data_IF_916577729879
#
_entry.id   IF_916577729879
#
_cell.length_a   1.000
_cell.length_b   1.000
_cell.length_c   1.000
_cell.angle_alpha   90.00
_cell.angle_beta   90.00
_cell.angle_gamma   90.00
#
_symmetry.space_group_name_H-M   'P 1'
#
loop_
_entity.id
_entity.type
_entity.pdbx_description
1 polymer ?
#
# COMPACT_ATOMS: atom_id res chain seq x y z
N UNK A 1 -39.73 -65.28 -11.29
CA UNK A 1 -39.98 -64.90 -9.50
C UNK A 1 -38.14 -65.31 -9.18
N UNK A 2 -37.97 -63.56 -8.27
CA UNK A 2 -36.69 -63.26 -8.22
C UNK A 2 -36.99 -63.06 -6.36
N UNK A 3 -36.20 -64.07 -5.23
CA UNK A 3 -36.40 -63.59 -3.62
C UNK A 3 -35.08 -63.09 -3.35
N UNK A 4 -36.04 -62.02 -3.12
CA UNK A 4 -35.17 -60.54 -2.54
C UNK A 4 -35.20 -60.67 -1.36
N UNK A 5 -33.91 -60.01 -0.36
CA UNK A 5 -33.52 -59.26 0.88
C UNK A 5 -32.86 -60.52 1.80
N UNK A 6 -31.62 -60.69 2.52
CA UNK A 6 -31.23 -59.24 3.10
C UNK A 6 -29.19 -59.34 3.65
N UNK A 7 -28.62 -58.66 4.16
CA UNK A 7 -27.99 -58.06 4.86
C UNK A 7 -26.49 -58.87 4.93
N UNK A 8 -25.07 -58.21 4.74
CA UNK A 8 -24.70 -57.19 5.80
C UNK A 8 -23.89 -56.57 5.12
N UNK A 9 -24.04 -55.17 4.93
CA UNK A 9 -23.01 -54.32 4.69
C UNK A 9 -22.17 -54.10 5.78
N UNK A 10 -20.11 -53.77 5.22
CA UNK A 10 -19.59 -53.13 6.21
C UNK A 10 -19.75 -51.53 6.17
N UNK A 11 -20.49 -51.45 7.81
CA UNK A 11 -20.02 -50.28 8.08
C UNK A 11 -19.09 -49.53 7.93
N UNK A 12 -18.76 -48.94 7.49
CA UNK A 12 -17.16 -48.19 7.63
C UNK A 12 -17.63 -47.23 8.77
N UNK A 13 -16.92 -47.32 9.77
CA UNK A 13 -17.26 -46.62 10.85
C UNK A 13 -16.40 -44.79 10.52
N UNK A 14 -17.35 -44.23 9.94
CA UNK A 14 -16.52 -42.56 10.34
C UNK A 14 -17.24 -42.19 11.93
N UNK A 15 -15.85 -42.31 12.58
CA UNK A 15 -16.56 -41.39 13.20
C UNK A 15 -16.62 -40.33 13.21
N UNK A 16 -17.74 -39.46 13.24
CA UNK A 16 -18.48 -38.37 13.35
C UNK A 16 -17.84 -37.97 14.49
N UNK A 17 -16.59 -37.57 14.61
CA UNK A 17 -15.92 -36.43 15.80
C UNK A 17 -16.54 -35.18 16.15
N UNK A 18 -17.04 -35.08 16.95
CA UNK A 18 -17.99 -33.53 16.71
C UNK A 18 -17.29 -32.34 16.41
N UNK A 19 -16.88 -31.65 15.56
CA UNK A 19 -16.26 -30.38 14.89
C UNK A 19 -16.60 -29.66 15.85
N UNK A 20 -16.12 -29.64 16.88
CA UNK A 20 -15.51 -28.38 17.82
C UNK A 20 -14.01 -28.58 18.28
N UNK A 21 -13.53 -27.23 18.37
CA UNK A 21 -11.98 -27.10 19.26
C UNK A 21 -10.82 -27.26 18.05
N UNK A 22 -10.99 -27.21 16.99
CA UNK A 22 -9.71 -26.85 16.45
C UNK A 22 -9.38 -25.49 16.43
N UNK A 23 -8.37 -24.90 17.82
CA UNK A 23 -8.10 -23.31 17.73
C UNK A 23 -7.71 -22.77 16.28
N UNK A 24 -8.12 -21.70 15.70
CA UNK A 24 -7.38 -21.26 15.14
C UNK A 24 -6.09 -20.63 15.24
N UNK A 25 -5.03 -20.80 16.03
CA UNK A 25 -3.56 -20.45 16.02
C UNK A 25 -2.91 -22.17 15.59
N UNK A 26 -3.66 -23.01 15.65
CA UNK A 26 -3.13 -24.45 15.17
C UNK A 26 -2.95 -23.81 13.68
N UNK A 27 -2.29 -23.40 12.96
CA UNK A 27 -1.72 -23.37 11.54
C UNK A 27 -2.00 -24.34 10.94
N UNK A 28 -2.10 -25.37 11.21
CA UNK A 28 -1.62 -26.51 10.03
C UNK A 28 -2.92 -27.21 9.84
N UNK A 29 -3.87 -27.79 11.16
CA UNK A 29 -4.76 -28.14 11.67
C UNK A 29 -5.68 -27.53 11.08
N UNK A 30 -6.08 -25.74 11.92
CA UNK A 30 -6.94 -25.32 11.49
C UNK A 30 -6.98 -24.63 9.68
N UNK A 31 -5.85 -24.54 9.09
CA UNK A 31 -5.47 -24.24 7.56
C UNK A 31 -6.36 -25.31 6.81
N UNK A 32 -6.08 -26.48 6.96
CA UNK A 32 -5.80 -27.73 6.74
C UNK A 32 -7.64 -28.42 6.54
N UNK A 33 -8.60 -27.87 7.93
CA UNK A 33 -9.95 -27.87 8.19
C UNK A 33 -10.82 -26.73 6.93
N UNK A 34 -10.12 -25.44 7.13
CA UNK A 34 -10.60 -24.59 6.36
C UNK A 34 -10.45 -24.70 5.10
N UNK A 35 -9.02 -24.99 4.03
CA UNK A 35 -9.50 -25.70 2.70
C UNK A 35 -10.29 -27.20 3.02
N UNK A 36 -10.44 -27.86 3.57
CA UNK A 36 -11.29 -29.27 3.25
C UNK A 36 -12.58 -28.44 3.48
N UNK A 37 -13.30 -27.85 4.07
CA UNK A 37 -14.62 -26.98 4.07
C UNK A 37 -14.68 -26.34 2.86
N UNK A 38 -14.07 -25.56 2.53
CA UNK A 38 -14.24 -25.12 1.40
C UNK A 38 -12.89 -24.98 0.11
N UNK A 39 -13.85 -26.11 -0.54
CA UNK A 39 -12.92 -27.46 -1.64
C UNK A 39 -12.43 -26.17 -2.98
N UNK A 40 -13.43 -25.38 -3.41
CA UNK A 40 -13.76 -24.49 -4.42
C UNK A 40 -12.53 -23.21 -3.87
N UNK A 41 -11.98 -23.07 -3.01
CA UNK A 41 -10.95 -21.66 -2.72
C UNK A 41 -9.51 -22.36 -2.93
N UNK A 42 -9.07 -22.26 -3.69
CA UNK A 42 -7.86 -22.49 -4.44
C UNK A 42 -6.54 -21.85 -3.72
N UNK A 43 -6.87 -20.84 -3.35
CA UNK A 43 -5.95 -19.87 -2.88
C UNK A 43 -5.69 -20.00 -1.14
N UNK A 44 -6.83 -20.52 -0.92
CA UNK A 44 -6.96 -21.22 0.97
C UNK A 44 -6.39 -22.55 1.04
N UNK A 45 -6.42 -23.50 0.40
CA UNK A 45 -5.87 -24.72 -0.20
C UNK A 45 -3.99 -24.34 -0.10
N UNK A 46 -3.48 -23.68 -0.80
CA UNK A 46 -2.39 -23.24 -1.25
C UNK A 46 -2.10 -22.58 -0.11
N UNK A 47 -2.48 -22.00 0.71
CA UNK A 47 -2.16 -21.28 2.26
C UNK A 47 -2.34 -22.03 2.91
N UNK A 48 -3.27 -23.45 2.96
CA UNK A 48 -2.88 -24.32 4.03
C UNK A 48 -1.80 -25.03 3.88
N UNK A 49 -1.67 -25.38 2.99
CA UNK A 49 -0.15 -26.03 1.80
C UNK A 49 1.29 -25.54 2.48
N UNK A 50 1.08 -24.08 2.63
CA UNK A 50 2.38 -23.20 2.26
C UNK A 50 1.92 -21.97 2.90
N UNK A 51 2.18 -21.87 4.62
CA UNK A 51 1.50 -20.89 5.30
C UNK A 51 2.97 -19.67 5.32
N UNK A 52 2.69 -18.81 5.29
CA UNK A 52 3.65 -17.39 5.58
C UNK A 52 4.36 -17.50 6.90
N UNK A 53 5.73 -17.88 7.07
CA UNK A 53 6.29 -17.21 7.97
C UNK A 53 6.00 -16.88 8.99
N UNK A 54 5.17 -15.34 8.50
CA UNK A 54 4.91 -14.19 9.74
C UNK A 54 3.84 -14.82 10.03
N UNK A 55 2.75 -15.93 9.13
CA UNK A 55 1.58 -16.31 9.86
C UNK A 55 2.29 -17.38 11.01
N UNK A 56 2.87 -18.08 10.60
CA UNK A 56 3.30 -19.05 11.59
C UNK A 56 3.93 -18.77 12.79
N UNK A 57 4.63 -17.20 12.93
CA UNK A 57 4.70 -17.06 13.53
C UNK A 57 3.98 -15.99 15.14
N UNK A 58 3.02 -15.51 14.28
CA UNK A 58 2.22 -14.67 14.73
C UNK A 58 0.92 -15.75 16.20
N UNK A 59 0.54 -17.17 15.16
CA UNK A 59 -0.15 -18.26 15.54
C UNK A 59 0.49 -18.76 16.84
N UNK A 60 1.73 -18.74 16.46
CA UNK A 60 2.55 -19.09 18.17
C UNK A 60 2.23 -18.35 19.57
N UNK A 61 2.26 -16.91 19.20
CA UNK A 61 1.60 -16.07 20.05
C UNK A 61 0.45 -15.37 20.41
N UNK A 62 -0.36 -15.41 19.59
CA UNK A 62 -1.87 -15.39 19.35
C UNK A 62 -2.58 -15.89 19.47
N UNK A 63 -2.45 -16.59 20.43
CA UNK A 63 -3.23 -17.89 21.33
C UNK A 63 -5.29 -17.50 21.80
N UNK A 64 -5.15 -16.53 21.89
CA UNK A 64 -6.56 -15.67 22.87
C UNK A 64 -7.83 -15.90 22.09
N UNK A 65 -8.69 -16.66 21.87
CA UNK A 65 -9.58 -16.35 21.11
C UNK A 65 -10.81 -16.30 22.12
N UNK A 66 -10.86 -15.73 23.18
CA UNK A 66 -11.84 -15.81 23.64
C UNK A 66 -12.40 -13.80 23.71
N UNK A 67 -13.64 -13.45 24.14
CA UNK A 67 -14.30 -12.54 23.54
C UNK A 67 -13.68 -11.98 25.18
N UNK A 68 -12.94 -11.18 25.47
CA UNK A 68 -12.22 -10.26 26.13
C UNK A 68 -12.69 -8.96 26.68
N UNK A 69 -13.61 -8.65 25.49
CA UNK A 69 -13.81 -7.03 25.37
C UNK A 69 -15.75 -6.98 25.03
N UNK A 70 -16.63 -6.38 25.98
CA UNK A 70 -17.88 -6.10 25.33
C UNK A 70 -17.79 -5.62 24.46
N UNK A 71 -19.27 -5.67 23.16
CA UNK A 71 -19.41 -5.12 22.31
C UNK A 71 -19.11 -3.44 22.03
N UNK A 72 -19.30 -2.86 23.31
CA UNK A 72 -19.50 -1.54 23.40
C UNK A 72 -18.17 -0.54 23.46
N UNK A 73 -16.81 -1.59 23.31
CA UNK A 73 -15.99 -0.70 23.80
C UNK A 73 -14.54 -0.63 22.43
N UNK A 74 -15.40 -1.73 21.90
CA UNK A 74 -14.15 -2.28 20.59
C UNK A 74 -13.97 -1.42 19.25
N UNK A 75 -14.43 -0.49 18.96
CA UNK A 75 -14.28 0.47 17.98
C UNK A 75 -13.34 1.37 19.32
N UNK A 76 -13.62 2.27 20.28
CA UNK A 76 -13.21 3.17 20.99
C UNK A 76 -11.67 3.01 21.71
N UNK A 77 -11.77 1.51 21.44
CA UNK A 77 -10.13 0.56 21.76
C UNK A 77 -9.42 1.06 20.60
N UNK A 78 -9.56 0.38 19.57
CA UNK A 78 -8.87 0.36 17.89
C UNK A 78 -8.73 1.70 17.31
N UNK A 79 -9.94 3.15 17.66
CA UNK A 79 -9.74 4.04 16.29
C UNK A 79 -10.00 5.35 17.45
N UNK A 80 -9.69 6.67 16.79
CA UNK A 80 -9.93 7.81 17.32
C UNK A 80 -11.38 8.11 17.09
N UNK A 81 -12.22 8.94 17.97
CA UNK A 81 -13.01 9.45 17.27
C UNK A 81 -13.23 10.14 15.75
N UNK A 82 -14.60 9.20 15.19
CA UNK A 82 -14.97 9.32 13.80
C UNK A 82 -16.27 10.31 13.55
N UNK A 83 -16.32 10.79 12.14
CA UNK A 83 -17.55 11.10 11.83
C UNK A 83 -18.40 9.81 11.80
N UNK A 84 -20.11 10.12 12.58
CA UNK A 84 -20.98 9.62 12.76
C UNK A 84 -21.02 8.51 11.61
N UNK A 85 -21.19 9.12 10.27
CA UNK A 85 -21.20 7.95 9.52
C UNK A 85 -19.98 6.79 9.44
N UNK A 86 -18.85 7.61 9.28
CA UNK A 86 -17.52 6.84 9.15
C UNK A 86 -17.49 5.51 9.80
N UNK A 87 -18.24 6.15 11.65
CA UNK A 87 -18.22 5.21 12.50
C UNK A 87 -19.36 4.25 12.21
N UNK A 88 -20.56 4.68 11.97
CA UNK A 88 -21.54 3.14 12.05
C UNK A 88 -21.02 2.31 10.99
N UNK A 89 -20.83 2.73 9.44
CA UNK A 89 -20.30 2.08 8.64
C UNK A 89 -19.25 0.93 8.93
N UNK A 90 -18.02 1.45 10.01
CA UNK A 90 -16.60 0.56 10.56
C UNK A 90 -17.02 -0.11 11.66
N UNK A 91 -17.98 0.45 12.75
CA UNK A 91 -18.66 0.08 13.93
C UNK A 91 -19.39 -1.61 13.80
N UNK A 92 -20.10 -1.52 12.96
CA UNK A 92 -21.31 -2.33 12.77
C UNK A 92 -20.15 -3.75 11.88
N UNK A 93 -19.50 -3.33 11.15
CA UNK A 93 -18.56 -4.48 10.18
C UNK A 93 -17.48 -5.05 11.95
N UNK A 94 -17.10 -4.26 12.31
CA UNK A 94 -15.95 -4.49 12.89
C UNK A 94 -16.40 -5.13 14.57
N UNK A 95 -17.81 -5.04 15.39
CA UNK A 95 -18.35 -6.11 15.66
C UNK A 95 -18.73 -7.10 15.36
N UNK A 96 -19.55 -7.17 13.86
CA UNK A 96 -19.91 -8.49 13.53
C UNK A 96 -18.67 -9.39 13.25
N UNK A 97 -17.20 -8.99 12.51
CA UNK A 97 -16.43 -9.54 12.83
C UNK A 97 -15.55 -9.74 14.01
N UNK A 98 -15.65 -8.92 14.85
CA UNK A 98 -14.94 -9.77 16.25
C UNK A 98 -15.92 -10.59 17.29
N UNK A 99 -17.25 -10.27 16.71
CA UNK A 99 -18.36 -11.64 17.47
C UNK A 99 -18.14 -12.90 16.54
N UNK A 100 -17.93 -12.41 15.68
CA UNK A 100 -18.16 -14.29 14.66
C UNK A 100 -16.61 -14.51 14.65
N UNK A 101 -15.97 -14.04 14.68
CA UNK A 101 -14.10 -14.39 13.76
C UNK A 101 -13.66 -14.69 15.19
N UNK A 102 -12.95 -16.30 15.19
CA UNK A 102 -11.95 -16.90 16.50
C UNK A 102 -10.54 -15.84 16.12
N UNK A 103 -10.35 -16.08 14.70
CA UNK A 103 -8.99 -15.87 14.27
C UNK A 103 -8.87 -13.91 14.08
N UNK A 104 -9.96 -13.80 13.88
CA UNK A 104 -9.90 -12.05 14.62
C UNK A 104 -9.65 -11.71 15.58
N UNK A 105 -10.25 -12.45 16.66
CA UNK A 105 -10.05 -12.40 18.26
C UNK A 105 -8.79 -12.29 18.78
N UNK A 106 -7.89 -13.88 18.66
CA UNK A 106 -6.80 -13.47 18.75
C UNK A 106 -5.95 -12.41 18.66
N UNK A 107 -5.68 -11.89 16.97
CA UNK A 107 -5.37 -10.85 16.83
C UNK A 107 -5.15 -9.52 17.37
N UNK A 108 -6.32 -9.63 17.75
CA UNK A 108 -7.15 -7.94 18.43
C UNK A 108 -6.73 -8.15 19.90
N UNK A 109 -6.58 -9.02 20.55
CA UNK A 109 -6.47 -9.78 22.08
C UNK A 109 -4.67 -9.51 22.06
N UNK A 110 -3.79 -9.90 21.22
CA UNK A 110 -2.81 -10.03 21.17
C UNK A 110 -2.21 -8.29 20.75
N UNK A 111 -2.62 -7.24 20.00
CA UNK A 111 -2.34 -6.16 19.84
C UNK A 111 -2.86 -5.27 20.94
N UNK A 112 -3.77 -5.55 21.92
CA UNK A 112 -4.49 -5.29 22.88
C UNK A 112 -3.33 -5.26 23.86
N UNK A 113 -2.87 -6.52 24.36
CA UNK A 113 -2.48 -6.90 25.32
C UNK A 113 -0.63 -6.18 25.12
N UNK A 114 -0.24 -5.95 23.97
CA UNK A 114 0.84 -5.45 23.62
C UNK A 114 0.58 -4.19 23.73
N UNK A 115 -0.03 -3.33 23.69
CA UNK A 115 -0.43 -1.93 23.85
C UNK A 115 -0.76 -1.15 25.23
N UNK A 116 -1.21 -2.19 26.11
CA UNK A 116 -1.08 -1.43 27.46
C UNK A 116 -0.52 -1.32 28.19
N UNK A 117 0.44 -1.74 27.71
CA UNK A 117 1.62 -1.85 28.55
C UNK A 117 2.81 -0.60 29.29
N UNK A 118 2.58 0.24 27.97
CA UNK A 118 3.75 0.90 28.20
C UNK A 118 3.35 2.60 27.22
N UNK A 119 2.42 3.78 27.00
CA UNK A 119 2.68 4.97 26.03
C UNK A 119 2.24 4.60 24.57
N UNK A 120 2.15 3.67 24.23
CA UNK A 120 1.93 3.38 22.43
C UNK A 120 0.47 3.42 22.18
N UNK A 121 -0.61 3.82 22.88
CA UNK A 121 -1.89 4.11 21.78
C UNK A 121 -1.43 5.10 20.95
N UNK A 122 -1.85 4.45 19.57
CA UNK A 122 -1.56 5.46 19.06
C UNK A 122 -3.03 4.67 18.09
N UNK A 123 -4.56 4.93 18.61
CA UNK A 123 -5.34 4.31 17.71
C UNK A 123 -5.55 5.24 16.66
N UNK A 124 -6.18 3.98 15.84
CA UNK A 124 -5.91 4.40 14.34
C UNK A 124 -7.08 5.70 13.71
N UNK A 125 -6.73 6.82 12.90
CA UNK A 125 -7.79 7.83 13.08
C UNK A 125 -8.12 7.28 11.37
N UNK A 126 -9.93 6.87 11.49
CA UNK A 126 -10.43 7.05 10.30
C UNK A 126 -10.64 8.53 9.27
N UNK A 127 -9.68 8.06 8.05
CA UNK A 127 -9.82 9.34 7.08
C UNK A 127 -10.63 8.88 5.91
N UNK A 128 -11.71 9.97 5.48
CA UNK A 128 -12.60 9.63 4.48
C UNK A 128 -11.65 10.30 3.43
N UNK A 129 -12.18 9.60 1.64
CA UNK A 129 -11.03 9.94 1.27
C UNK A 129 -11.82 11.01 -0.14
N UNK A 130 -11.32 11.57 -0.62
CA UNK A 130 -11.77 13.17 -0.98
C UNK A 130 -13.01 13.68 -1.68
N UNK A 131 -13.73 12.09 -1.89
CA UNK A 131 -15.50 11.95 -2.40
C UNK A 131 -15.87 11.38 -2.03
N UNK A 132 -15.90 11.88 -0.40
CA UNK A 132 -17.23 10.89 0.75
C UNK A 132 -18.44 11.65 0.70
N UNK A 133 -18.93 12.01 -1.00
CA UNK A 133 -20.04 12.18 -1.07
C UNK A 133 -21.51 10.76 -1.38
N UNK A 134 -20.84 9.94 -0.42
CA UNK A 134 -21.48 8.68 -1.12
C UNK A 134 -23.04 7.97 -0.39
N UNK A 135 -23.84 7.31 -0.72
CA UNK A 135 -25.37 7.39 -0.29
C UNK A 135 -25.48 5.98 0.32
N UNK A 136 -24.79 5.29 0.52
CA UNK A 136 -24.22 4.09 1.11
C UNK A 136 -23.11 3.60 2.07
N UNK A 137 -23.33 2.19 3.00
CA UNK A 137 -22.21 2.06 3.78
C UNK A 137 -20.69 1.60 3.06
N UNK A 138 -20.88 1.01 1.81
CA UNK A 138 -19.92 0.13 1.42
C UNK A 138 -19.11 1.37 0.23
N UNK A 139 -19.88 2.81 0.08
CA UNK A 139 -19.05 2.87 -0.54
C UNK A 139 -18.32 3.91 0.15
N UNK A 140 -18.43 4.25 1.64
CA UNK A 140 -17.49 4.64 2.60
C UNK A 140 -16.65 4.17 2.93
N UNK A 141 -16.83 2.60 3.05
CA UNK A 141 -16.01 1.63 2.91
C UNK A 141 -14.62 1.85 2.00
N UNK A 142 -15.15 1.75 0.79
CA UNK A 142 -14.59 1.83 -0.37
C UNK A 142 -12.82 3.32 -0.21
N UNK A 143 -14.02 4.39 0.29
CA UNK A 143 -13.11 5.81 0.90
C UNK A 143 -12.24 5.78 1.90
N UNK A 144 -12.25 5.01 2.78
CA UNK A 144 -11.77 5.00 3.95
C UNK A 144 -10.47 4.67 4.49
N UNK A 145 -9.40 5.39 4.73
CA UNK A 145 -8.23 4.83 5.25
C UNK A 145 -7.81 4.94 6.51
N UNK A 146 -6.98 4.18 7.08
CA UNK A 146 -6.27 4.61 8.26
C UNK A 146 -5.23 4.84 8.23
N UNK A 147 -4.95 6.03 9.36
CA UNK A 147 -4.16 6.70 9.68
C UNK A 147 -3.71 6.75 10.98
N UNK A 148 -2.12 6.72 11.16
CA UNK A 148 -1.55 6.98 12.77
C UNK A 148 -0.52 7.73 12.63
N UNK A 149 -0.10 8.21 14.05
CA UNK A 149 1.34 9.36 13.88
C UNK A 149 2.46 8.29 14.46
N UNK A 150 3.31 7.73 14.24
CA UNK A 150 3.98 6.39 14.92
C UNK A 150 5.21 7.71 15.24
N UNK A 151 5.83 8.17 16.36
CA UNK A 151 7.04 8.75 16.51
C UNK A 151 7.30 9.87 15.65
N UNK A 152 6.49 10.54 15.39
CA UNK A 152 6.51 11.59 13.82
C UNK A 152 6.44 11.13 12.78
N UNK A 153 6.37 10.12 12.38
CA UNK A 153 6.17 9.64 11.18
C UNK A 153 4.22 9.08 10.97
N UNK A 154 3.98 9.67 10.09
CA UNK A 154 2.46 9.62 9.67
C UNK A 154 2.78 8.00 8.93
N UNK A 155 1.83 6.96 9.52
CA UNK A 155 1.67 5.65 9.12
C UNK A 155 0.01 5.42 8.15
N UNK A 156 -0.02 5.24 6.98
CA UNK A 156 -1.05 5.21 6.58
C UNK A 156 -1.75 3.61 5.53
N UNK A 157 -2.26 3.73 5.77
CA UNK A 157 -3.49 2.95 4.69
C UNK A 157 -4.17 3.62 3.92
N UNK A 158 -4.18 3.15 2.69
CA UNK A 158 -5.81 3.68 2.00
C UNK A 158 -6.14 2.61 1.02
N UNK A 159 -7.36 2.70 0.72
CA UNK A 159 -8.18 1.41 0.04
C UNK A 159 -8.12 1.91 -1.20
N UNK A 160 -8.05 0.65 -2.02
CA UNK A 160 -7.84 0.68 -3.17
C UNK A 160 -8.58 0.97 -4.02
N UNK A 161 -8.35 2.08 -4.66
CA UNK A 161 -9.22 2.30 -6.21
C UNK A 161 -9.67 1.31 -7.44
N UNK A 162 -9.07 0.31 -7.60
CA UNK A 162 -9.28 -0.45 -8.79
C UNK A 162 -10.36 -0.91 -9.15
N UNK A 163 -10.44 -1.63 -10.92
CA UNK A 163 -11.61 -1.95 -11.18
C UNK A 163 -12.00 -2.92 -10.31
N UNK A 164 -11.08 -3.79 -9.96
CA UNK A 164 -11.38 -5.25 -9.17
C UNK A 164 -11.64 -5.12 -7.34
N UNK A 165 -11.76 -4.41 -6.91
CA UNK A 165 -12.15 -4.14 -5.33
C UNK A 165 -13.57 -4.03 -5.18
N UNK A 166 -13.52 -5.10 -5.44
CA UNK A 166 -15.31 -5.82 -5.35
C UNK A 166 -16.23 -5.49 -4.40
N UNK A 167 -15.60 -5.36 -2.91
CA UNK A 167 -16.17 -4.47 -1.68
C UNK A 167 -16.12 -3.94 -0.57
N UNK A 168 -16.63 -3.27 -0.18
CA UNK A 168 -15.82 -1.95 0.87
C UNK A 168 -15.32 -3.04 1.94
N UNK A 169 -16.01 -4.20 2.61
CA UNK A 169 -15.99 -4.95 3.85
C UNK A 169 -14.52 -5.52 3.58
N UNK A 170 -14.89 -6.23 2.84
CA UNK A 170 -13.40 -7.03 2.36
C UNK A 170 -11.98 -5.74 2.15
N UNK A 171 -12.09 -5.00 1.74
CA UNK A 171 -10.82 -4.06 1.95
C UNK A 171 -10.89 -3.53 3.34
N UNK A 172 -11.99 -3.49 4.08
CA UNK A 172 -11.61 -2.59 5.90
C UNK A 172 -11.07 -3.92 6.63
N UNK A 173 -11.44 -5.35 6.14
CA UNK A 173 -11.07 -6.39 7.14
C UNK A 173 -9.44 -6.34 6.87
N UNK A 174 -9.03 -6.34 5.49
CA UNK A 174 -7.61 -6.75 5.16
C UNK A 174 -6.70 -5.18 5.70
N UNK A 175 -7.28 -4.04 5.81
CA UNK A 175 -6.98 -2.92 6.62
C UNK A 175 -6.66 -3.48 8.18
N UNK A 176 -8.11 -3.69 8.69
CA UNK A 176 -8.10 -3.95 9.97
C UNK A 176 -6.50 -5.08 10.59
N UNK A 177 -6.86 -6.23 9.91
CA UNK A 177 -6.01 -7.26 9.74
C UNK A 177 -4.59 -6.50 9.72
N UNK A 178 -3.83 -6.17 8.46
CA UNK A 178 -2.75 -5.30 8.85
C UNK A 178 -2.34 -4.48 10.04
N UNK A 179 -3.46 -3.56 9.96
CA UNK A 179 -3.11 -2.73 11.58
C UNK A 179 -3.25 -3.48 12.85
N UNK A 180 -3.35 -4.97 12.59
CA UNK A 180 -3.57 -5.45 13.99
C UNK A 180 -1.96 -6.19 14.27
N UNK A 181 -1.38 -6.89 13.41
CA UNK A 181 0.22 -7.58 12.82
C UNK A 181 1.12 -6.61 13.44
N UNK A 182 1.37 -5.27 13.25
CA UNK A 182 2.19 -4.25 13.41
C UNK A 182 3.41 -5.18 13.64
N UNK A 183 4.12 -6.10 12.76
CA UNK A 183 5.60 -6.57 13.00
C UNK A 183 6.54 -5.55 12.43
N UNK A 184 6.91 -4.95 13.18
CA UNK A 184 8.30 -3.86 12.63
C UNK A 184 9.67 -4.97 12.12
N UNK A 185 9.55 -6.08 12.12
CA UNK A 185 11.04 -6.74 11.59
C UNK A 185 10.28 -7.73 10.67
N UNK A 186 9.42 -7.38 10.09
CA UNK A 186 8.88 -8.11 8.14
C UNK A 186 8.94 -6.81 7.95
N UNK A 187 9.07 -7.68 6.14
CA UNK A 187 8.69 -6.52 5.17
C UNK A 187 7.41 -6.36 4.67
N UNK A 188 6.94 -5.45 4.10
CA UNK A 188 6.01 -4.95 3.77
C UNK A 188 5.14 -5.78 2.99
N UNK A 189 6.06 -6.67 2.00
CA UNK A 189 5.63 -7.73 1.18
C UNK A 189 5.19 -9.06 2.27
N UNK A 190 5.92 -9.29 3.17
CA UNK A 190 5.49 -10.40 4.31
C UNK A 190 3.73 -9.55 5.25
N UNK A 191 4.22 -8.49 5.43
CA UNK A 191 2.83 -8.41 6.16
C UNK A 191 1.89 -8.31 4.90
N UNK A 192 1.48 -8.36 3.97
CA UNK A 192 1.02 -8.01 2.79
C UNK A 192 0.38 -9.38 2.36
N UNK A 193 1.41 -10.56 2.83
CA UNK A 193 0.85 -12.04 2.75
C UNK A 193 0.40 -12.45 3.74
N UNK A 194 0.79 -12.09 4.68
CA UNK A 194 0.17 -12.49 6.09
C UNK A 194 -0.85 -11.97 6.50
N UNK A 195 -1.22 -10.57 6.14
CA UNK A 195 -2.71 -9.85 6.52
C UNK A 195 -3.70 -10.85 5.11
N UNK A 196 -3.01 -11.11 4.02
CA UNK A 196 -3.71 -11.67 2.91
C UNK A 196 -4.45 -13.02 3.63
N UNK A 197 -3.52 -14.20 3.96
CA UNK A 197 -3.77 -15.90 4.43
C UNK A 197 -5.32 -15.04 6.08
N UNK A 198 -4.61 -14.29 6.44
CA UNK A 198 -5.47 -13.94 8.17
C UNK A 198 -6.79 -13.59 7.40
N UNK A 199 -6.67 -12.19 6.47
CA UNK A 199 -8.73 -12.34 6.25
C UNK A 199 -9.11 -13.13 5.50
N UNK A 200 -8.59 -13.92 4.77
CA UNK A 200 -8.82 -15.16 4.13
C UNK A 200 -9.78 -15.96 5.32
N UNK A 201 -8.83 -16.48 6.18
CA UNK A 201 -9.80 -16.85 7.19
C UNK A 201 -10.97 -16.57 7.42
N UNK A 202 -10.35 -15.00 8.07
CA UNK A 202 -11.55 -14.28 9.07
C UNK A 202 -13.14 -14.32 7.77
N UNK A 203 -12.85 -14.19 6.78
CA UNK A 203 -14.26 -14.74 6.00
C UNK A 203 -14.95 -15.68 5.97
N UNK A 204 -13.98 -16.96 5.92
CA UNK A 204 -14.74 -18.10 5.74
C UNK A 204 -15.22 -18.11 7.19
N UNK A 205 -14.77 -17.85 8.01
CA UNK A 205 -15.36 -17.73 9.36
C UNK A 205 -16.60 -17.04 9.51
N UNK A 206 -16.67 -15.82 8.92
CA UNK A 206 -17.89 -15.05 8.47
C UNK A 206 -19.23 -15.74 7.68
N UNK A 207 -18.83 -16.69 6.78
CA UNK A 207 -19.55 -16.80 5.83
C UNK A 207 -19.61 -15.86 4.36
N UNK A 208 -18.42 -15.12 4.82
CA UNK A 208 -18.42 -13.94 3.46
C UNK A 208 -18.36 -14.83 2.80
N UNK A 209 -19.22 -14.08 1.28
CA UNK A 209 -18.59 -14.66 -0.43
C UNK A 209 -17.72 -14.27 -1.24
N UNK A 210 -16.96 -13.49 -0.17
CA UNK A 210 -15.60 -13.08 -1.42
C UNK A 210 -14.62 -14.32 -1.83
N UNK A 211 -13.80 -14.01 -3.04
CA UNK A 211 -12.57 -14.91 -3.25
C UNK A 211 -11.38 -14.23 -2.20
N UNK A 212 -11.04 -15.47 -2.06
CA UNK A 212 -9.44 -15.11 -0.99
C UNK A 212 -8.47 -14.83 -1.87
N UNK A 213 -7.81 -14.12 -1.57
CA UNK A 213 -6.42 -13.62 -2.01
C UNK A 213 -5.12 -14.13 -2.00
N UNK A 214 -4.19 -14.92 -2.66
CA UNK A 214 -3.11 -15.07 -2.54
C UNK A 214 -1.84 -13.86 -2.14
N UNK A 215 -2.28 -12.84 -2.00
CA UNK A 215 -1.94 -11.69 -1.71
C UNK A 215 -2.37 -10.63 -1.81
N UNK A 216 -1.89 -9.40 -1.06
CA UNK A 216 -2.84 -8.07 -1.36
C UNK A 216 -1.67 -7.21 -1.60
N UNK A 217 -0.90 -7.91 -2.40
CA UNK A 217 -0.29 -6.87 -3.44
C UNK A 217 -0.62 -6.07 -4.35
N UNK A 218 -1.76 -6.57 -5.32
CA UNK A 218 -2.70 -6.20 -5.98
C UNK A 218 -3.23 -5.15 -5.61
N UNK A 219 -3.39 -5.20 -4.19
CA UNK A 219 -3.94 -3.88 -3.48
C UNK A 219 -2.49 -3.56 -2.59
N UNK A 220 -2.14 -2.61 -3.36
CA UNK A 220 -1.29 -1.77 -3.21
C UNK A 220 -1.80 -0.21 -2.56
N UNK A 221 -1.37 -0.65 -1.31
CA UNK A 221 -1.38 0.44 -0.18
C UNK A 221 0.10 0.89 0.08
N UNK A 222 -0.09 2.71 0.16
CA UNK A 222 0.98 3.23 0.04
C UNK A 222 1.12 3.46 1.06
N UNK A 223 2.15 2.79 1.95
CA UNK A 223 2.63 2.95 3.19
C UNK A 223 3.86 4.12 3.41
N UNK A 224 3.23 5.45 3.06
CA UNK A 224 4.17 6.50 3.12
C UNK A 224 4.94 6.72 4.78
N UNK A 225 6.04 6.53 5.16
CA UNK A 225 6.69 7.29 6.70
C UNK A 225 6.79 8.30 6.20
N UNK A 226 5.17 9.93 6.10
CA UNK A 226 5.80 11.22 6.01
C UNK A 226 5.99 11.50 7.42
N UNK A 227 7.82 12.02 7.56
CA UNK A 227 8.17 13.06 8.59
C UNK A 227 6.94 14.23 8.84
N UNK A 228 6.08 14.44 9.83
CA UNK A 228 5.58 14.83 10.46
C UNK A 228 6.61 16.33 10.18
N UNK A 229 6.15 17.04 9.39
CA UNK A 229 7.69 18.43 9.45
C UNK A 229 7.17 19.42 11.10
N UNK A 230 6.80 18.67 12.15
CA UNK A 230 6.71 19.24 13.17
C UNK A 230 7.88 19.50 14.12
N UNK A 231 8.69 20.78 14.08
CA UNK A 231 9.69 20.56 14.83
C UNK A 231 9.44 20.90 16.50
N UNK A 232 9.09 19.99 17.05
CA UNK A 232 8.49 19.54 18.06
C UNK A 232 10.32 20.31 19.16
N UNK A 233 10.09 20.79 19.97
CA UNK A 233 11.34 21.47 21.13
C UNK A 233 12.15 20.04 22.08
N UNK A 234 10.99 19.01 22.38
CA UNK A 234 11.38 18.14 23.54
C UNK A 234 11.84 17.32 22.67
N UNK A 235 12.32 17.13 21.71
CA UNK A 235 13.05 15.96 21.02
C UNK A 235 14.70 15.55 21.52
N UNK A 236 15.25 16.41 22.61
CA UNK A 236 16.40 16.46 22.86
C UNK A 236 16.86 15.34 24.50
N UNK A 237 16.44 14.98 24.68
CA UNK A 237 17.03 13.58 26.16
C UNK A 237 16.58 12.25 26.08
N UNK A 238 15.87 11.65 24.68
CA UNK A 238 16.01 10.19 24.92
C UNK A 238 16.66 9.57 24.20
N UNK A 239 18.21 9.03 25.08
CA UNK A 239 18.84 7.95 24.18
C UNK A 239 18.01 6.64 24.73
N UNK A 240 17.12 6.51 23.08
CA UNK A 240 16.41 4.39 23.56
C UNK A 240 16.77 3.97 22.17
N UNK A 241 17.22 2.97 22.15
CA UNK A 241 18.24 1.96 21.74
C UNK A 241 17.81 1.97 19.89
N UNK A 242 18.67 1.45 19.46
CA UNK A 242 18.88 1.43 18.07
C UNK A 242 17.65 0.90 16.88
N UNK A 243 16.84 2.19 16.33
CA UNK A 243 16.22 1.47 14.97
C UNK A 243 17.15 1.01 14.05
N UNK A 244 17.17 -0.38 13.73
CA UNK A 244 17.90 -0.35 12.44
C UNK A 244 17.07 0.09 10.96
N UNK A 245 17.49 0.72 10.55
CA UNK A 245 17.07 0.64 9.22
C UNK A 245 16.28 -0.72 8.26
N UNK A 246 15.85 -0.81 7.86
CA UNK A 246 15.72 -2.18 7.06
C UNK A 246 16.81 -2.25 6.18
N UNK A 247 17.32 -3.30 5.30
CA UNK A 247 17.98 -3.24 4.47
C UNK A 247 17.73 -2.47 3.44
N UNK A 248 15.90 -2.53 2.74
CA UNK A 248 15.86 -1.83 1.85
C UNK A 248 16.14 0.05 2.28
N UNK A 249 16.09 0.18 3.27
CA UNK A 249 16.15 1.90 4.02
C UNK A 249 17.50 2.10 4.29
N UNK A 250 18.97 0.72 4.07
CA UNK A 250 19.57 0.86 4.32
C UNK A 250 20.37 0.97 2.98
N UNK A 251 19.62 0.18 1.90
CA UNK A 251 19.58 0.43 0.42
C UNK A 251 19.59 1.37 -0.13
N UNK A 252 18.24 2.22 0.48
CA UNK A 252 17.56 3.54 0.04
C UNK A 252 18.56 4.61 0.53
N UNK A 253 18.91 4.91 1.83
CA UNK A 253 19.76 5.56 2.25
C UNK A 253 21.34 5.51 2.03
N UNK A 254 22.12 4.51 1.70
CA UNK A 254 22.79 4.12 0.09
C UNK A 254 22.49 4.35 -1.14
N UNK A 255 21.34 4.64 -1.21
CA UNK A 255 21.30 4.80 -3.18
C UNK A 255 20.13 6.09 -2.82
N UNK A 256 21.10 7.28 -2.87
CA UNK A 256 19.63 8.27 -2.18
C UNK A 256 19.18 8.65 -4.03
N UNK A 257 17.75 8.94 -3.26
CA UNK A 257 16.66 9.78 -4.01
C UNK A 257 17.33 11.06 -4.30
N UNK A 258 17.93 11.45 -4.10
CA UNK A 258 19.06 12.36 -4.88
C UNK A 258 20.03 11.98 -5.54
N UNK A 259 20.35 10.77 -5.53
CA UNK A 259 21.91 10.36 -6.16
C UNK A 259 21.43 10.17 -7.66
N UNK A 260 20.37 9.46 -7.59
CA UNK A 260 19.91 8.46 -8.50
C UNK A 260 19.54 8.92 -9.92
N UNK A 261 18.69 10.89 -10.09
CA UNK A 261 18.70 11.10 -11.46
C UNK A 261 19.80 11.43 -11.68
N UNK A 262 20.64 12.04 -11.25
CA UNK A 262 22.40 12.51 -11.68
C UNK A 262 22.56 11.24 -12.53
N UNK A 263 23.21 10.03 -11.65
CA UNK A 263 24.17 9.20 -12.43
C UNK A 263 22.96 8.57 -13.61
N UNK A 264 21.25 8.83 -13.47
CA UNK A 264 20.59 8.41 -14.80
C UNK A 264 20.97 9.57 -15.84
N UNK A 265 21.56 11.36 -15.48
CA UNK A 265 21.11 11.88 -16.83
C UNK A 265 23.29 11.91 -17.16
N UNK A 266 24.09 11.39 -16.12
CA UNK A 266 25.08 11.22 -16.38
C UNK A 266 25.20 9.88 -17.29
N UNK A 267 24.53 8.24 -17.02
CA UNK A 267 24.43 7.39 -17.70
C UNK A 267 23.84 7.94 -19.39
N UNK A 268 22.39 8.66 -19.20
CA UNK A 268 22.19 9.53 -20.87
C UNK A 268 22.99 10.25 -21.45
N UNK A 269 23.94 10.82 -20.78
CA UNK A 269 25.01 11.48 -21.59
C UNK A 269 26.28 10.60 -22.35
N UNK A 270 26.40 9.56 -21.85
CA UNK A 270 27.17 8.73 -22.39
C UNK A 270 26.75 7.35 -22.68
N UNK A 271 25.66 7.40 -23.09
CA UNK A 271 24.84 6.68 -24.03
C UNK A 271 24.63 7.38 -25.42
N UNK A 272 24.15 8.65 -25.33
CA UNK A 272 24.04 9.29 -26.90
C UNK A 272 25.14 8.78 -27.90
N UNK A 273 26.42 8.94 -27.11
CA UNK A 273 27.74 8.19 -28.55
C UNK A 273 28.15 7.17 -29.10
N UNK A 274 27.58 6.53 -27.44
CA UNK A 274 27.62 4.47 -27.80
C UNK A 274 26.87 3.83 -27.45
N UNK A 275 26.23 3.03 -28.15
CA UNK A 275 24.95 1.58 -28.15
C UNK A 275 25.62 1.40 -27.02
N UNK A 276 25.18 1.01 -25.82
CA UNK A 276 26.06 0.27 -24.96
C UNK A 276 25.67 -0.66 -24.63
N UNK A 277 26.44 -2.30 -24.71
CA UNK A 277 25.99 -3.36 -24.17
C UNK A 277 25.76 -3.38 -22.95
N UNK A 278 24.73 -4.54 -22.53
CA UNK A 278 25.07 -5.37 -21.16
C UNK A 278 26.05 -5.32 -20.21
N UNK A 279 27.18 -5.89 -21.00
CA UNK A 279 28.15 -5.74 -20.31
C UNK A 279 28.64 -4.27 -19.39
N UNK A 280 28.52 -3.38 -20.07
CA UNK A 280 29.03 -1.93 -20.18
C UNK A 280 28.47 -1.08 -18.63
N UNK A 281 26.86 -1.75 -19.07
CA UNK A 281 25.70 -1.76 -17.50
C UNK A 281 26.00 -1.75 -16.28
N UNK A 282 26.57 -2.86 -16.19
CA UNK A 282 27.09 -3.85 -15.35
C UNK A 282 28.24 -2.87 -14.49
N UNK A 283 29.28 -2.74 -15.65
CA UNK A 283 30.72 -2.06 -14.81
C UNK A 283 29.86 -0.35 -14.52
N UNK A 284 29.26 0.33 -15.17
CA UNK A 284 28.96 1.88 -14.60
C UNK A 284 28.46 1.32 -13.01
N UNK A 285 27.24 0.58 -13.29
CA UNK A 285 26.46 0.33 -11.76
C UNK A 285 27.35 -0.11 -10.92
N UNK A 286 28.47 -0.56 -11.22
CA UNK A 286 29.76 -1.21 -9.98
C UNK A 286 30.78 0.61 -9.85
N UNK A 287 31.02 1.07 -10.69
CA UNK A 287 31.62 2.05 -10.65
C UNK A 287 31.10 3.58 -10.28
N UNK A 288 29.76 3.29 -9.89
CA UNK A 288 29.01 4.58 -9.36
C UNK A 288 27.86 3.97 -8.07
N UNK A 289 28.34 2.66 -7.75
CA UNK A 289 27.96 1.80 -6.48
C UNK A 289 26.61 1.96 -6.45
N UNK A 290 25.91 1.63 -7.98
CA UNK A 290 24.45 1.50 -7.72
C UNK A 290 24.13 0.53 -7.75
N UNK A 291 22.92 -0.16 -7.64
CA UNK A 291 22.62 -1.70 -7.55
C UNK A 291 22.01 -1.69 -9.23
N UNK A 292 22.39 -2.96 -10.02
CA UNK A 292 22.30 -3.22 -11.40
C UNK A 292 20.54 -3.66 -11.45
N UNK A 293 20.23 -4.44 -10.28
CA UNK A 293 18.49 -4.09 -10.79
C UNK A 293 17.34 -3.22 -10.50
N UNK A 294 18.13 -2.06 -9.69
CA UNK A 294 17.60 -1.04 -9.61
C UNK A 294 17.67 0.38 -10.98
N UNK A 295 19.13 -0.12 -11.41
CA UNK A 295 19.37 0.38 -12.57
C UNK A 295 19.17 0.21 -13.94
N UNK A 296 18.16 -0.96 -13.62
CA UNK A 296 17.57 -1.93 -14.91
C UNK A 296 16.33 -0.94 -14.81
N UNK A 297 15.96 -1.01 -14.08
CA UNK A 297 14.38 -0.25 -13.89
C UNK A 297 14.08 1.18 -14.65
N UNK A 298 15.52 1.68 -14.65
CA UNK A 298 15.22 3.40 -16.06
C UNK A 298 16.38 3.21 -16.94
N UNK A 299 17.20 1.58 -17.47
CA UNK A 299 17.51 1.82 -18.11
C UNK A 299 17.63 0.17 -18.68
N UNK A 300 17.18 0.12 -20.10
CA UNK A 300 16.55 -0.63 -20.89
C UNK A 300 17.86 -1.74 -20.74
N UNK A 301 17.98 -3.40 -21.54
CA UNK A 301 19.15 -3.99 -21.30
C UNK A 301 19.56 -3.54 -22.50
N UNK A 302 19.32 -2.90 -23.42
CA UNK A 302 19.91 -2.00 -24.78
C UNK A 302 20.26 -0.53 -24.47
N UNK A 303 21.07 -0.32 -23.30
CA UNK A 303 21.10 0.42 -22.50
C UNK A 303 20.85 2.52 -23.04
N UNK A 304 19.35 2.03 -23.32
CA UNK A 304 18.47 2.91 -23.68
C UNK A 304 17.62 3.54 -22.53
N UNK A 305 16.82 4.50 -22.59
CA UNK A 305 16.43 5.15 -21.03
C UNK A 305 15.32 4.36 -21.53
N UNK A 306 14.29 3.78 -20.42
CA UNK A 306 13.05 2.97 -20.23
C UNK A 306 11.65 4.38 -19.73
N UNK A 307 10.72 3.64 -20.44
CA UNK A 307 9.91 4.96 -19.80
C UNK A 307 10.09 5.71 -18.60
N UNK A 308 9.85 4.84 -17.74
CA UNK A 308 10.66 4.63 -16.24
C UNK A 308 11.87 6.31 -15.71
N UNK A 309 12.98 5.62 -16.55
CA UNK A 309 13.96 6.49 -16.50
C UNK A 309 13.86 7.86 -17.53
N UNK A 310 13.05 7.99 -18.68
CA UNK A 310 12.55 9.07 -19.21
C UNK A 310 11.68 10.01 -18.31
N UNK A 311 10.93 9.85 -17.41
CA UNK A 311 9.71 10.32 -16.72
C UNK A 311 10.91 10.54 -15.56
N UNK A 312 11.42 10.21 -14.64
CA UNK A 312 12.94 10.22 -13.72
C UNK A 312 13.43 11.55 -13.74
N UNK A 313 14.00 11.60 -15.24
CA UNK A 313 14.73 12.94 -15.54
C UNK A 313 13.81 13.88 -15.97
N UNK A 314 12.58 13.71 -16.36
CA UNK A 314 11.66 14.73 -16.63
C UNK A 314 11.70 15.44 -15.30
N UNK A 315 11.15 14.33 -14.19
CA UNK A 315 10.60 14.85 -12.99
C UNK A 315 11.34 15.69 -11.91
N UNK A 316 13.16 15.09 -12.62
CA UNK A 316 14.35 15.81 -11.74
C UNK A 316 15.33 16.83 -12.56
N UNK A 317 14.38 17.21 -13.66
CA UNK A 317 14.96 18.35 -14.26
C UNK A 317 14.66 19.68 -13.50
N UNK A 318 15.99 19.65 -12.65
CA UNK A 318 15.59 21.10 -11.66
C UNK A 318 14.31 21.36 -10.71
N UNK A 319 14.23 21.94 -9.86
CA UNK A 319 13.24 22.19 -9.24
C UNK A 319 13.32 23.50 -9.44
N UNK A 320 12.51 23.80 -10.60
CA UNK A 320 12.26 25.58 -11.39
C UNK A 320 11.96 25.95 -10.69
N UNK A 321 11.96 27.25 -10.46
CA UNK A 321 11.05 28.07 -9.36
C UNK A 321 9.92 28.33 -10.28
N UNK A 322 8.84 28.10 -8.96
CA UNK A 322 7.27 27.93 -9.69
C UNK A 322 7.41 29.22 -10.63
N UNK A 323 7.74 30.82 -9.64
CA UNK A 323 7.87 31.96 -10.05
C UNK A 323 8.24 32.08 -12.08
N UNK A 324 9.31 31.46 -12.33
CA UNK A 324 10.24 31.16 -13.60
C UNK A 324 9.31 30.35 -14.50
N UNK A 325 8.77 29.21 -14.40
CA UNK A 325 7.73 28.69 -14.70
C UNK A 325 6.71 29.06 -14.87
N UNK A 326 6.19 29.67 -14.10
CA UNK A 326 4.83 31.31 -14.85
C UNK A 326 4.99 31.98 -15.86
N UNK A 327 6.43 32.72 -15.52
CA UNK A 327 6.89 33.82 -15.94
C UNK A 327 6.78 32.91 -17.84
N UNK A 328 7.38 31.82 -17.57
CA UNK A 328 7.65 30.76 -19.24
C UNK A 328 6.45 30.86 -19.89
N UNK A 329 5.03 30.14 -18.60
CA UNK A 329 3.74 29.99 -19.02
C UNK A 329 2.96 31.62 -19.92
N UNK A 330 3.18 32.88 -19.01
CA UNK A 330 2.81 33.84 -19.46
C UNK A 330 3.37 34.39 -20.85
N UNK A 331 4.93 34.18 -20.77
CA UNK A 331 5.52 34.57 -22.21
C UNK A 331 4.78 33.90 -23.06
N UNK A 332 4.66 32.56 -22.96
CA UNK A 332 4.19 31.40 -24.43
C UNK A 332 2.81 32.33 -24.23
N UNK A 333 1.90 32.54 -23.64
CA UNK A 333 0.58 32.42 -24.33
C UNK A 333 0.52 33.97 -24.73
N UNK A 334 1.52 34.90 -24.18
CA UNK A 334 1.68 36.52 -25.17
C UNK A 334 2.13 36.22 -26.31
N UNK A 335 2.45 35.14 -27.02
CA UNK A 335 4.12 34.83 -28.35
C UNK A 335 2.91 34.97 -29.40
N UNK A 336 2.73 35.06 -30.29
CA UNK A 336 2.19 35.67 -31.90
C UNK A 336 2.46 34.11 -32.23
N UNK A 337 1.43 33.77 -33.25
CA UNK A 337 1.40 32.33 -33.99
C UNK A 337 2.59 31.95 -34.70
N UNK A 338 3.43 33.23 -35.26
CA UNK A 338 4.48 33.10 -36.03
C UNK A 338 5.64 32.77 -35.36
N UNK A 339 6.05 33.50 -34.37
CA UNK A 339 7.09 33.42 -33.11
C UNK A 339 6.65 31.98 -32.33
N UNK A 340 5.83 31.18 -32.25
CA UNK A 340 6.01 29.90 -31.70
C UNK A 340 5.84 28.80 -32.55
N UNK A 341 5.72 29.03 -34.02
CA UNK A 341 5.90 28.46 -35.25
C UNK A 341 7.48 28.43 -35.51
N UNK A 342 8.19 29.95 -35.32
CA UNK A 342 9.99 30.29 -35.34
C UNK A 342 10.09 29.43 -33.55
N UNK A 343 9.80 29.03 -32.91
CA UNK A 343 10.80 28.70 -31.74
C UNK A 343 10.29 26.83 -32.11
N UNK A 344 9.81 26.58 -33.07
CA UNK A 344 9.41 25.08 -33.45
C UNK A 344 8.31 24.55 -32.21
N UNK A 345 7.04 25.30 -31.96
CA UNK A 345 6.39 24.99 -31.61
C UNK A 345 6.48 24.90 -29.97
N UNK A 346 5.85 24.52 -29.33
CA UNK A 346 5.47 24.29 -27.94
C UNK A 346 6.64 22.81 -27.67
N UNK A 347 6.45 22.52 -28.54
CA UNK A 347 8.33 21.37 -28.10
C UNK A 347 9.23 21.47 -28.33
N UNK A 348 9.84 23.14 -29.16
CA UNK A 348 10.95 23.64 -28.89
C UNK A 348 11.11 24.85 -28.49
N UNK A 349 9.59 25.38 -27.90
CA UNK A 349 9.81 26.68 -26.97
C UNK A 349 10.09 26.50 -25.32
N UNK A 350 9.59 24.47 -25.11
CA UNK A 350 9.59 24.34 -24.04
C UNK A 350 11.59 23.91 -23.62
N UNK A 351 11.70 23.12 -25.03
CA UNK A 351 13.01 22.38 -24.99
C UNK A 351 14.41 23.39 -24.92
N UNK A 352 13.88 24.69 -25.18
CA UNK A 352 15.24 25.75 -25.33
C UNK A 352 15.06 25.96 -23.79
N UNK A 353 13.93 25.85 -22.69
CA UNK A 353 13.92 26.45 -21.50
C UNK A 353 14.20 25.42 -20.44
N UNK A 354 14.82 24.25 -21.06
CA UNK A 354 14.91 23.03 -19.93
C UNK A 354 13.94 22.57 -19.34
N UNK A 355 12.57 22.89 -19.86
CA UNK A 355 11.62 21.98 -19.44
C UNK A 355 10.97 21.02 -20.69
N UNK A 356 10.84 19.83 -20.16
CA UNK A 356 10.06 18.37 -20.63
C UNK A 356 8.39 18.74 -21.29
N UNK A 357 8.11 18.61 -22.63
CA UNK A 357 6.85 18.71 -22.83
C UNK A 357 5.65 18.15 -22.17
N UNK A 358 5.88 16.43 -21.69
CA UNK A 358 5.40 16.31 -20.18
C UNK A 358 4.83 17.37 -19.28
N UNK A 359 5.81 18.19 -18.88
CA UNK A 359 5.79 19.12 -17.36
C UNK A 359 4.92 20.20 -18.09
N UNK A 360 5.18 20.89 -19.06
CA UNK A 360 4.51 21.39 -20.10
C UNK A 360 2.69 21.56 -20.09
N UNK A 361 2.69 20.53 -20.79
CA UNK A 361 1.36 19.99 -20.86
C UNK A 361 0.63 19.72 -19.38
N UNK A 362 0.65 20.12 -18.38
CA UNK A 362 -0.05 20.26 -17.10
C UNK A 362 -0.04 21.50 -16.69
N UNK A 363 0.24 22.70 -18.03
CA UNK A 363 0.04 23.80 -17.59
C UNK A 363 -0.93 24.17 -19.18
N UNK A 364 0.02 24.34 -20.31
CA UNK A 364 -0.53 24.96 -21.55
C UNK A 364 -0.99 23.43 -22.42
N UNK A 365 -2.32 23.58 -22.47
CA UNK A 365 -2.85 22.03 -23.63
C UNK A 365 -2.15 22.19 -24.93
N UNK A 366 -2.65 20.97 -25.65
CA UNK A 366 -2.00 20.86 -27.38
C UNK A 366 -2.44 22.16 -27.92
N UNK A 367 -3.70 22.86 -27.78
CA UNK A 367 -4.17 23.76 -28.31
C UNK A 367 -4.01 25.26 -27.85
N UNK A 368 -2.55 25.19 -27.56
CA UNK A 368 -2.27 26.56 -26.67
C UNK A 368 -2.97 27.33 -25.26
N UNK A 369 -3.91 26.72 -24.74
CA UNK A 369 -5.36 27.12 -24.02
C UNK A 369 -4.69 26.61 -22.62
N UNK A 370 -4.58 27.25 -21.43
CA UNK A 370 -4.65 26.89 -20.26
C UNK A 370 -5.39 25.76 -19.82
N UNK A 371 -4.66 24.90 -18.87
CA UNK A 371 -5.35 24.06 -18.08
C UNK A 371 -5.95 24.75 -16.87
N UNK A 372 -6.47 23.87 -15.56
CA UNK A 372 -7.22 24.01 -14.57
C UNK A 372 -5.62 24.37 -14.00
N UNK A 373 -4.72 23.82 -13.83
CA UNK A 373 -3.02 23.62 -13.16
C UNK A 373 -2.59 25.29 -13.94
N UNK A 374 -2.98 25.19 -14.93
CA UNK A 374 -2.29 26.81 -15.64
C UNK A 374 -2.57 27.99 -14.87
N UNK A 375 -3.96 27.62 -15.14
CA UNK A 375 -4.66 29.00 -14.16
C UNK A 375 -4.40 29.27 -12.53
N UNK A 376 -4.14 27.92 -11.80
CA UNK A 376 -3.73 27.96 -11.09
C UNK A 376 -2.41 28.69 -10.15
N UNK A 377 -1.57 27.82 -11.19
CA UNK A 377 -0.22 28.25 -11.16
C UNK A 377 -0.10 29.57 -11.42
N UNK A 378 -0.81 30.49 -12.35
CA UNK A 378 -0.45 32.26 -12.74
C UNK A 378 -1.38 32.82 -11.73
N UNK A 379 -2.51 32.30 -10.92
CA UNK A 379 -2.92 33.53 -10.29
C UNK A 379 -2.21 33.14 -8.86
N UNK A 380 -1.54 32.12 -7.88
CA UNK A 380 -0.74 31.99 -6.86
C UNK A 380 0.82 32.64 -7.01
N UNK A 381 0.99 33.10 -8.26
CA UNK A 381 2.32 33.62 -8.55
C UNK A 381 1.84 35.37 -8.92
N UNK A 382 0.52 35.65 -8.87
CA UNK A 382 0.15 37.11 -8.49
C UNK A 382 -0.43 37.72 -7.60
N UNK A 383 -0.45 36.74 -6.45
CA UNK A 383 -0.51 37.18 -5.41
C UNK A 383 0.70 37.29 -4.35
N UNK A 384 1.97 37.38 -5.14
CA UNK A 384 3.21 36.89 -4.64
C UNK A 384 3.97 38.66 -5.27
N UNK A 385 3.68 39.09 -5.51
CA UNK A 385 4.15 40.48 -6.52
C UNK A 385 3.19 41.70 -5.72
#
# INVERSE_FOLDING_TARGET
MHPLIRCLSSSCSHSSTPIATIPSWDTEAYGNYMAMKHPEDEVLERQARNPSALRLQLDKIAREEERIMGSLALFDKFFLPAEPMIYRAVNEQLMEIYRLSQTFRRLFNLWKMTGDGENFLQQWRLMPGENVAAPNNDAVLLQCGLVRDVNGFRQVCYPITGREAHEGRQILLYELVWALMQNPGATDSECWRCAAEYANLIMRELAWPFPSRSSCLSMLVISHYLSCGIASPFAQSYRVGATFPSRAEQAYRKLGAKVMPAQILQWSAIARDERMPRIKMSQYAKQMGLNRAALSRFVGSSGILTNRGKNLLARSAVAMDVKQLASYVRAWLLLPDDERWAAGGQKGYVRARGLTLGRWRHYVDKNDKLTKRGWSLLARTADQQ
#
